data_IF_957544449699
#
_entry.id   IF_957544449699
#
_cell.length_a   1.000
_cell.length_b   1.000
_cell.length_c   1.000
_cell.angle_alpha   90.00
_cell.angle_beta   90.00
_cell.angle_gamma   90.00
#
_symmetry.space_group_name_H-M   'P 1'
#
loop_
_entity.id
_entity.type
_entity.pdbx_description
1 polymer ?
#
# COMPACT_ATOMS: atom_id res chain seq x y z
N UNK A 1 11.38 5.26 12.46
CA UNK A 1 12.00 5.78 11.04
C UNK A 1 10.95 6.26 10.40
N UNK A 2 11.44 7.21 9.92
CA UNK A 2 10.54 7.82 8.70
C UNK A 2 9.46 6.42 7.47
N UNK A 3 8.55 6.31 7.15
CA UNK A 3 7.87 5.34 6.47
C UNK A 3 8.55 4.80 5.33
N UNK A 4 8.28 6.26 4.18
CA UNK A 4 9.15 6.43 3.42
C UNK A 4 10.62 5.75 3.13
N UNK A 5 11.66 6.07 4.44
CA UNK A 5 13.12 5.29 4.34
C UNK A 5 12.96 4.53 4.06
N UNK A 6 12.51 3.53 4.85
CA UNK A 6 12.29 1.76 4.29
C UNK A 6 11.87 1.54 2.75
N UNK A 7 10.58 1.88 2.92
CA UNK A 7 10.16 1.40 1.68
C UNK A 7 10.73 2.04 0.60
N UNK A 8 11.57 3.51 0.11
CA UNK A 8 13.02 3.26 -0.97
C UNK A 8 13.88 2.49 -0.54
N UNK A 9 14.34 2.51 0.34
CA UNK A 9 15.79 1.00 0.57
C UNK A 9 15.36 -0.51 0.41
N UNK A 10 14.11 -0.37 -0.23
CA UNK A 10 13.59 -1.54 -0.95
C UNK A 10 13.22 -1.75 -1.89
N UNK A 11 13.81 -0.38 -2.62
CA UNK A 11 13.17 0.01 -4.02
C UNK A 11 12.11 -0.12 -4.35
N UNK A 12 11.14 0.42 -3.94
CA UNK A 12 9.75 0.21 -4.37
C UNK A 12 9.24 1.80 -5.02
N UNK A 13 10.52 2.84 -5.03
CA UNK A 13 9.91 4.01 -5.56
C UNK A 13 10.02 3.95 -7.45
N UNK A 14 8.68 4.15 -7.56
CA UNK A 14 8.15 3.81 -9.03
C UNK A 14 7.34 2.08 -9.48
N UNK A 15 7.87 1.60 -8.43
CA UNK A 15 6.66 0.19 -8.64
C UNK A 15 5.28 0.70 -8.74
N UNK A 16 4.59 -0.49 -9.59
CA UNK A 16 3.36 -0.34 -9.77
C UNK A 16 2.51 -1.47 -9.55
N UNK A 17 1.03 -1.38 -9.09
CA UNK A 17 -0.05 -2.32 -9.39
C UNK A 17 -1.22 -1.66 -10.31
N UNK A 18 -2.01 -2.28 -11.33
CA UNK A 18 -3.13 -1.78 -12.14
C UNK A 18 -2.22 0.02 -12.35
N UNK A 19 -3.59 0.75 -11.56
CA UNK A 19 -3.24 2.24 -11.88
C UNK A 19 -2.59 2.98 -10.53
N UNK A 20 -2.39 2.22 -9.74
CA UNK A 20 -1.64 2.62 -8.49
C UNK A 20 0.03 2.51 -8.74
N UNK A 21 1.00 3.81 -8.48
CA UNK A 21 2.13 3.92 -8.57
C UNK A 21 2.83 4.23 -7.12
N UNK A 22 4.18 3.40 -6.21
CA UNK A 22 4.97 4.62 -5.30
C UNK A 22 5.31 5.83 -6.17
N UNK A 23 5.29 6.96 -5.44
CA UNK A 23 5.92 8.36 -6.00
C UNK A 23 7.25 7.66 -6.02
N UNK A 24 7.82 8.28 -7.46
CA UNK A 24 9.18 8.13 -7.44
C UNK A 24 10.15 9.67 -6.78
N UNK A 25 9.24 10.54 -6.66
CA UNK A 25 9.93 11.69 -5.35
C UNK A 25 10.10 11.29 -4.52
N UNK A 26 8.84 11.05 -3.43
CA UNK A 26 8.65 10.05 -2.09
C UNK A 26 8.17 8.74 -2.12
N UNK A 27 8.61 8.36 -1.35
CA UNK A 27 7.97 6.94 -1.45
C UNK A 27 6.82 6.79 -0.20
N UNK A 28 6.81 7.52 -0.08
CA UNK A 28 5.62 7.36 1.39
C UNK A 28 4.28 7.53 1.00
N UNK A 29 4.36 7.89 -0.68
CA UNK A 29 3.03 8.31 -1.52
C UNK A 29 2.94 7.48 -2.50
N UNK A 30 1.11 6.96 -2.08
CA UNK A 30 0.75 6.06 -3.39
C UNK A 30 0.14 7.04 -4.25
N UNK A 31 0.40 7.31 -5.63
CA UNK A 31 0.09 8.04 -6.82
C UNK A 31 -0.36 7.28 -7.48
N UNK A 32 -2.31 7.53 -7.61
CA UNK A 32 -3.18 7.06 -8.99
C UNK A 32 -2.17 8.02 -10.15
N UNK A 33 -1.25 7.25 -11.01
CA UNK A 33 -0.66 7.18 -12.03
C UNK A 33 -1.67 7.19 -13.50
N UNK A 34 -3.00 6.76 -13.71
CA UNK A 34 -3.89 6.45 -14.52
C UNK A 34 -4.98 5.47 -14.06
N UNK A 35 -6.24 5.88 -13.57
CA UNK A 35 -7.26 4.25 -13.87
C UNK A 35 -7.03 3.78 -12.53
N UNK A 36 -5.99 4.07 -11.38
CA UNK A 36 -6.17 3.48 -10.42
C UNK A 36 -7.54 2.89 -9.50
N UNK A 37 -7.84 1.97 -9.30
CA UNK A 37 -8.62 1.54 -8.86
C UNK A 37 -8.49 0.76 -7.52
N UNK A 38 -9.31 1.31 -6.11
CA UNK A 38 -9.44 0.40 -4.89
C UNK A 38 -8.53 -0.23 -4.60
N UNK A 39 -8.66 -1.54 -5.56
CA UNK A 39 -7.65 -2.98 -5.18
C UNK A 39 -6.56 -2.60 -5.38
N UNK A 40 -6.07 -1.60 -6.74
CA UNK A 40 -4.28 -1.48 -7.21
C UNK A 40 -3.58 -0.45 -5.47
N UNK A 41 -4.44 0.04 -4.88
CA UNK A 41 -3.91 0.59 -3.92
C UNK A 41 -3.68 -0.35 -2.51
N UNK A 42 -5.01 -1.14 -2.58
CA UNK A 42 -4.57 -2.37 -1.44
C UNK A 42 -3.45 -3.38 -1.78
N UNK A 43 -3.63 -3.71 -2.96
CA UNK A 43 -2.28 -4.87 -3.83
C UNK A 43 -1.14 -4.42 -3.20
N UNK A 44 -1.07 -3.00 -4.03
CA UNK A 44 0.06 -2.19 -3.42
C UNK A 44 0.93 -1.95 -2.25
N UNK A 45 -0.08 -1.48 -1.18
CA UNK A 45 0.49 -1.56 0.05
C UNK A 45 0.67 -3.03 0.88
N UNK A 46 -0.55 -4.39 0.16
CA UNK A 46 0.18 -5.56 0.80
C UNK A 46 1.66 -6.00 0.22
N UNK A 47 1.63 -5.51 -0.51
CA UNK A 47 3.15 -6.07 -1.22
C UNK A 47 4.25 -5.53 -1.07
N UNK A 48 4.34 -3.91 -0.03
CA UNK A 48 4.99 -2.80 0.31
C UNK A 48 5.29 -4.06 1.59
N UNK A 49 4.56 -4.15 2.45
CA UNK A 49 4.22 -4.88 3.90
C UNK A 49 4.53 -6.26 3.78
N UNK A 50 4.22 -6.78 2.80
CA UNK A 50 5.07 -8.43 2.75
C UNK A 50 6.34 -8.71 2.34
N UNK A 51 7.47 -7.60 1.69
CA UNK A 51 8.66 -7.33 1.54
C UNK A 51 9.36 -6.78 2.62
N UNK A 52 8.53 -5.51 3.43
CA UNK A 52 9.39 -5.26 5.25
C UNK A 52 9.09 -6.39 5.79
N UNK A 53 8.12 -7.37 5.80
CA UNK A 53 8.32 -8.38 6.90
C UNK A 53 9.31 -9.63 6.59
N UNK A 54 9.08 -9.50 5.29
CA UNK A 54 10.45 -10.88 4.95
C UNK A 54 11.58 -10.10 4.76
N UNK A 55 12.02 -9.17 5.33
CA UNK A 55 13.44 -8.30 4.96
C UNK A 55 13.52 -7.77 6.48
N UNK A 56 12.91 -7.76 7.19
CA UNK A 56 12.34 -7.01 8.88
C UNK A 56 11.99 -7.33 9.94
N UNK A 57 10.97 -8.22 9.67
CA UNK A 57 10.45 -9.07 10.82
C UNK A 57 9.20 -8.12 11.35
N UNK A 58 8.77 -7.11 10.48
CA UNK A 58 7.97 -6.33 11.28
C UNK A 58 7.11 -5.67 9.87
N UNK A 59 5.80 -5.34 9.77
CA UNK A 59 4.41 -4.19 9.24
C UNK A 59 4.58 -3.25 9.46
N UNK A 60 4.14 -1.98 8.70
CA UNK A 60 4.16 -0.89 8.63
C UNK A 60 2.59 -0.73 9.01
N UNK A 61 2.41 0.33 9.89
CA UNK A 61 0.70 0.53 9.95
C UNK A 61 0.40 1.97 9.37
N UNK A 62 -0.47 1.54 8.06
CA UNK A 62 -0.78 2.67 7.03
C UNK A 62 -1.59 3.92 7.83
N UNK A 63 -1.67 4.70 7.64
CA UNK A 63 -2.39 6.52 8.15
C UNK A 63 -3.94 6.12 7.15
N UNK A 64 -3.87 5.69 5.67
CA UNK A 64 -4.70 5.48 4.85
C UNK A 64 -5.74 4.21 5.14
N UNK A 65 -7.23 4.69 4.79
CA UNK A 65 -8.15 3.78 5.41
C UNK A 65 -9.18 3.66 4.33
N UNK A 66 -9.48 2.13 3.90
CA UNK A 66 -10.83 1.93 2.76
C UNK A 66 -11.78 2.04 3.97
N UNK A 67 -13.11 2.71 2.79
CA UNK A 67 -14.42 3.06 3.25
C UNK A 67 -15.01 1.99 2.35
N UNK A 68 -15.57 0.91 3.22
CA UNK A 68 -16.06 -0.17 2.30
C UNK A 68 -17.96 0.09 1.93
N UNK A 69 -18.42 -0.49 1.19
CA UNK A 69 -19.88 -0.31 0.98
C UNK A 69 -20.32 0.06 1.70
N UNK A 70 -20.31 -0.69 2.42
CA UNK A 70 -21.46 -0.62 4.18
C UNK A 70 -20.62 1.05 4.98
N UNK A 71 -19.57 1.51 4.49
CA UNK A 71 -19.26 2.57 5.15
C UNK A 71 -18.14 2.38 6.73
N UNK A 72 -18.16 0.80 6.48
CA UNK A 72 -16.80 0.72 7.42
C UNK A 72 -15.88 0.98 7.22
N UNK A 73 -14.90 1.78 8.30
CA UNK A 73 -13.36 2.31 7.95
C UNK A 73 -12.42 0.47 8.33
N UNK A 74 -11.76 0.61 7.37
CA UNK A 74 -10.33 -0.56 7.40
C UNK A 74 -9.91 0.00 7.18
N UNK A 75 -8.31 -0.41 8.46
CA UNK A 75 -7.21 0.51 7.71
C UNK A 75 -6.42 -0.57 6.54
N UNK A 76 -6.21 0.27 5.80
CA UNK A 76 -4.90 -0.09 4.22
C UNK A 76 -4.10 -1.43 4.65
N UNK A 77 -3.56 -1.63 5.74
CA UNK A 77 -2.51 -2.53 6.57
C UNK A 77 -3.30 -4.04 6.72
N UNK A 78 -4.45 -3.66 6.79
CA UNK A 78 -5.28 -4.96 8.25
C UNK A 78 -6.12 -5.47 6.80
N UNK A 79 -6.29 -4.93 5.36
CA UNK A 79 -6.85 -5.45 4.38
C UNK A 79 -5.90 -6.69 3.39
N UNK A 80 -6.55 -7.72 3.78
CA UNK A 80 -5.87 -8.78 3.00
C UNK A 80 -7.02 -9.49 1.56
N UNK A 81 -6.44 -9.65 0.77
CA UNK A 81 -7.24 -10.55 -0.26
C UNK A 81 -8.59 -11.38 -0.04
N UNK A 82 -8.44 -11.64 1.10
CA UNK A 82 -9.27 -12.20 1.35
C UNK A 82 -10.67 -11.53 2.31
N UNK A 83 -10.35 -10.75 2.31
CA UNK A 83 -11.70 -9.53 2.92
C UNK A 83 -11.74 -8.24 2.13
N UNK A 84 -11.42 -8.68 0.60
CA UNK A 84 -11.35 -7.63 -0.31
C UNK A 84 -12.64 -7.70 -1.34
N UNK A 85 -13.46 -8.50 -0.97
CA UNK A 85 -14.24 -8.71 -2.45
C UNK A 85 -15.74 -9.45 -1.27
N UNK A 86 -16.51 -8.81 -0.44
CA UNK A 86 -17.48 -8.70 -0.10
C UNK A 86 -18.71 -7.51 0.30
#
# INVERSE_FOLDING_TARGET
GPPGKIIESLGFKGSKIGGAMVSPIHANFIVNFGGAVASDVVKLVNQINERIHSEHGFTLKSEGVFVSSKGELIRLDDLSDENSLI
#
